data_IF_520484406822
#
_entry.id   IF_520484406822
#
_cell.length_a   1.000
_cell.length_b   1.000
_cell.length_c   1.000
_cell.angle_alpha   90.00
_cell.angle_beta   90.00
_cell.angle_gamma   90.00
#
_symmetry.space_group_name_H-M   'P 1'
#
loop_
_entity.id
_entity.type
_entity.pdbx_description
1 polymer ?
#
# COMPACT_ATOMS: atom_id res chain seq x y z
N UNK A 1 8.35 -2.53 -7.30
CA UNK A 1 10.23 -2.72 -6.49
C UNK A 1 10.31 -4.32 -5.88
N UNK A 2 11.30 -5.03 -6.20
CA UNK A 2 11.73 -5.89 -5.36
C UNK A 2 11.67 -5.73 -3.77
N UNK A 3 11.22 -6.90 -3.12
CA UNK A 3 11.95 -6.84 -1.49
C UNK A 3 12.76 -8.08 -1.36
N UNK A 4 13.94 -7.38 -0.51
CA UNK A 4 14.43 -8.71 0.36
C UNK A 4 14.50 -9.28 1.63
N UNK A 5 14.38 -10.55 1.89
CA UNK A 5 13.84 -10.28 2.76
C UNK A 5 14.74 -11.39 3.51
N UNK A 6 15.61 -11.53 4.92
CA UNK A 6 16.39 -12.08 5.62
C UNK A 6 15.91 -12.64 7.01
N UNK A 7 16.52 -13.39 7.80
CA UNK A 7 16.37 -13.49 9.49
C UNK A 7 16.95 -12.21 9.74
N UNK A 8 15.75 -11.39 10.97
CA UNK A 8 16.44 -10.65 11.62
C UNK A 8 16.99 -10.32 12.86
N UNK A 9 17.55 -11.85 12.89
CA UNK A 9 19.11 -11.19 14.28
C UNK A 9 20.23 -12.02 13.36
N UNK A 10 20.13 -12.03 11.50
CA UNK A 10 21.52 -11.93 10.71
C UNK A 10 21.69 -10.68 10.28
N UNK A 11 22.81 -9.92 10.96
CA UNK A 11 23.36 -8.84 10.94
C UNK A 11 23.87 -8.56 9.79
N UNK A 12 24.99 -10.00 9.73
CA UNK A 12 25.75 -10.01 8.66
C UNK A 12 25.33 -9.76 7.15
N UNK A 13 24.00 -10.50 6.95
CA UNK A 13 23.29 -10.46 6.10
C UNK A 13 22.76 -9.18 5.61
N UNK A 14 22.06 -8.37 7.05
CA UNK A 14 21.52 -7.05 6.77
C UNK A 14 22.45 -6.15 6.70
N UNK A 15 23.96 -5.98 6.95
CA UNK A 15 24.29 -4.93 6.56
C UNK A 15 24.68 -5.15 5.09
N UNK A 16 25.27 -6.40 4.32
CA UNK A 16 24.95 -6.73 3.23
C UNK A 16 23.93 -6.06 2.41
N UNK A 17 22.69 -6.49 2.37
CA UNK A 17 21.74 -5.96 1.68
C UNK A 17 21.29 -3.99 1.84
N UNK A 18 21.41 -3.61 2.74
CA UNK A 18 21.63 -2.56 3.34
C UNK A 18 21.98 -1.63 2.19
N UNK A 19 23.40 -1.58 1.21
CA UNK A 19 23.82 -1.55 0.29
C UNK A 19 23.54 -1.72 -0.99
N UNK A 20 22.30 -1.74 -1.07
CA UNK A 20 21.59 -2.22 -2.26
C UNK A 20 20.06 -1.08 -1.74
N UNK A 21 19.78 -0.51 -1.20
CA UNK A 21 18.44 -0.11 -0.48
C UNK A 21 18.50 1.39 -0.92
N UNK A 22 17.62 1.76 -1.96
CA UNK A 22 17.27 2.73 -2.20
C UNK A 22 16.17 3.42 -1.46
N UNK A 23 16.39 4.42 -0.96
CA UNK A 23 15.74 5.16 0.43
C UNK A 23 14.10 5.17 -0.78
N UNK A 24 14.54 6.16 -1.76
CA UNK A 24 13.08 6.66 -1.98
C UNK A 24 12.11 5.81 -2.65
N UNK A 25 12.52 4.51 -3.24
CA UNK A 25 11.54 3.61 -3.21
C UNK A 25 11.13 3.42 -1.80
N UNK A 26 12.22 2.46 -0.65
CA UNK A 26 11.78 2.18 0.67
C UNK A 26 10.58 2.94 1.15
N UNK A 27 10.88 4.40 1.41
CA UNK A 27 9.58 4.91 1.53
C UNK A 27 8.20 5.27 1.23
N UNK A 28 8.16 4.99 -0.49
CA UNK A 28 7.19 4.93 -1.30
C UNK A 28 6.80 3.47 -0.64
N UNK A 29 7.39 2.13 -1.31
CA UNK A 29 6.81 1.18 -0.93
C UNK A 29 6.06 1.11 0.93
N UNK A 30 6.63 1.52 1.83
CA UNK A 30 6.40 1.54 2.99
C UNK A 30 4.97 2.26 3.03
N UNK A 31 4.41 3.39 2.24
CA UNK A 31 3.18 4.09 2.15
C UNK A 31 2.38 3.06 1.54
N UNK A 32 2.49 2.34 0.46
CA UNK A 32 1.63 1.56 -0.36
C UNK A 32 1.31 -0.09 0.68
N UNK A 33 2.44 -0.39 1.24
CA UNK A 33 2.17 -1.54 1.78
C UNK A 33 1.45 -1.52 3.38
N UNK A 34 1.61 -0.16 3.90
CA UNK A 34 0.66 -0.04 4.87
C UNK A 34 -1.09 0.17 3.92
N UNK A 35 -1.09 0.89 3.80
CA UNK A 35 -2.15 1.23 2.62
C UNK A 35 -2.57 -0.47 2.63
N UNK A 36 -1.99 -1.44 2.08
CA UNK A 36 -2.53 -2.83 1.40
C UNK A 36 -2.81 -3.37 3.27
N UNK A 37 -1.75 -3.39 4.03
CA UNK A 37 -1.60 -3.77 5.44
C UNK A 37 -3.48 -3.67 5.74
N UNK A 38 -3.73 -2.20 6.08
CA UNK A 38 -4.73 -1.98 6.62
C UNK A 38 -6.14 -2.12 6.24
N UNK A 39 -6.09 -2.11 4.63
CA UNK A 39 -6.90 -2.72 4.04
C UNK A 39 -7.68 -4.09 3.68
N UNK A 40 -6.77 -4.98 4.64
CA UNK A 40 -6.41 -6.59 4.61
C UNK A 40 -6.80 -6.83 3.09
N UNK A 41 -5.89 -5.77 1.85
CA UNK A 41 -5.80 -6.51 0.97
C UNK A 41 -4.34 -7.47 0.56
N UNK A 42 -5.14 -8.33 -0.63
CA UNK A 42 -3.98 -9.03 -1.30
C UNK A 42 -4.42 -9.20 -2.54
N UNK A 43 -3.66 -10.54 -3.03
CA UNK A 43 -3.58 -10.57 -4.11
C UNK A 43 -5.06 -10.60 -5.34
N UNK A 44 -5.77 -11.15 -4.82
CA UNK A 44 -7.32 -11.59 -5.03
C UNK A 44 -8.33 -10.31 -4.98
N UNK A 45 -8.08 -9.44 -4.68
CA UNK A 45 -9.12 -8.16 -4.32
C UNK A 45 -8.39 -6.98 -5.17
N UNK A 46 -9.51 -6.56 -6.20
CA UNK A 46 -9.23 -5.27 -6.84
C UNK A 46 -8.85 -4.25 -5.91
N UNK A 47 -7.49 -3.99 -5.76
CA UNK A 47 -6.93 -3.23 -4.71
C UNK A 47 -5.67 -2.08 -5.24
N UNK A 48 -5.48 -1.03 -5.53
CA UNK A 48 -4.07 -0.49 -6.06
C UNK A 48 -3.74 0.27 -5.00
N UNK A 49 -2.39 0.41 -5.07
CA UNK A 49 -1.65 1.58 -4.46
C UNK A 49 -0.40 1.69 -4.62
N UNK A 50 -0.01 3.27 -5.11
CA UNK A 50 1.37 3.79 -6.10
C UNK A 50 1.56 4.83 -5.32
N UNK A 51 3.09 4.72 -4.99
CA UNK A 51 3.78 6.24 -3.90
C UNK A 51 4.32 6.36 -5.19
N UNK A 52 5.08 7.89 -5.02
CA UNK A 52 5.73 8.34 -5.76
C UNK A 52 6.80 9.19 -4.54
N UNK A 53 8.10 9.65 -4.84
CA UNK A 53 8.27 10.81 -4.37
C UNK A 53 8.36 12.46 -4.55
N UNK A 54 7.90 13.50 -4.26
CA UNK A 54 8.08 14.27 -4.66
C UNK A 54 9.36 15.36 -4.52
N UNK A 55 9.54 16.22 -5.06
CA UNK A 55 10.79 16.87 -5.41
C UNK A 55 10.56 17.72 -4.16
N UNK A 56 9.76 17.97 -3.13
CA UNK A 56 9.82 18.65 -1.85
C UNK A 56 10.26 17.34 -0.73
N UNK A 57 10.74 16.28 -0.96
CA UNK A 57 10.44 15.15 -0.07
C UNK A 57 9.09 13.93 0.54
N UNK A 58 8.03 14.71 0.21
CA UNK A 58 7.22 14.30 0.46
C UNK A 58 7.07 12.87 -0.50
N UNK A 59 6.23 11.90 0.31
CA UNK A 59 5.47 10.53 -0.12
C UNK A 59 4.21 11.54 -0.49
N UNK A 60 3.57 10.70 -2.07
CA UNK A 60 2.19 10.82 -2.48
C UNK A 60 1.45 9.57 -3.68
N UNK A 61 1.05 8.75 -2.41
CA UNK A 61 0.22 7.72 -2.48
C UNK A 61 -1.64 7.95 -3.30
N UNK A 62 -1.58 7.17 -4.09
CA UNK A 62 -2.43 7.17 -5.10
C UNK A 62 -2.86 6.01 -4.49
N UNK A 63 -4.27 5.68 -4.27
CA UNK A 63 -4.90 4.78 -3.53
C UNK A 63 -6.15 4.10 -4.35
N UNK A 64 -6.50 2.53 -4.52
CA UNK A 64 -7.75 2.68 -5.41
C UNK A 64 -8.24 1.37 -4.84
N UNK A 65 -9.38 1.00 -4.98
CA UNK A 65 -10.48 0.36 -4.80
C UNK A 65 -11.71 -0.19 -5.29
N UNK A 66 -12.08 -1.17 -6.37
CA UNK A 66 -12.87 -1.21 -8.02
C UNK A 66 -13.84 -2.50 -6.91
N UNK A 67 -15.11 -1.80 -7.69
CA UNK A 67 -15.19 -3.63 -7.88
C UNK A 67 -15.08 -4.63 -8.95
N UNK A 68 -15.88 -6.32 -8.94
CA UNK A 68 -14.88 -6.81 -9.47
C UNK A 68 -15.57 -6.64 -11.27
N UNK A 69 -16.87 -6.27 -11.21
CA UNK A 69 -16.98 -5.77 -12.90
C UNK A 69 -17.10 -4.61 -13.00
N UNK A 70 -16.27 -3.16 -12.48
CA UNK A 70 -15.60 -2.16 -12.55
C UNK A 70 -16.47 -1.54 -12.93
N UNK A 71 -17.51 -1.10 -12.47
CA UNK A 71 -18.81 -0.15 -12.07
C UNK A 71 -18.22 1.07 -11.22
N UNK A 72 -17.92 0.45 -9.90
CA UNK A 72 -17.77 1.43 -8.89
C UNK A 72 -16.37 1.33 -8.32
N UNK A 73 -15.83 2.55 -8.51
CA UNK A 73 -14.17 2.99 -8.15
C UNK A 73 -13.95 4.17 -7.20
N UNK A 74 -13.58 3.66 -6.38
CA UNK A 74 -12.87 4.33 -5.04
C UNK A 74 -11.83 4.68 -5.20
N UNK A 75 -11.67 6.10 -5.47
CA UNK A 75 -9.94 6.37 -5.76
C UNK A 75 -9.75 7.52 -5.10
N UNK A 76 -8.49 7.65 -3.62
CA UNK A 76 -8.00 8.85 -3.13
C UNK A 76 -6.45 9.16 -3.63
N UNK A 77 -6.26 10.53 -2.83
CA UNK A 77 -4.51 10.58 -3.02
C UNK A 77 -4.10 11.32 -1.26
N UNK A 78 -3.17 11.05 -1.24
CA UNK A 78 -2.35 11.97 0.05
C UNK A 78 -1.84 12.14 -0.26
N UNK A 79 -0.66 13.12 -0.08
CA UNK A 79 0.48 13.55 0.37
C UNK A 79 1.23 14.19 1.84
N UNK A 80 2.33 13.80 2.02
CA UNK A 80 2.71 13.64 3.27
C UNK A 80 4.70 13.35 3.75
N UNK A 81 4.59 13.64 4.62
CA UNK A 81 6.11 13.27 4.76
C UNK A 81 6.48 12.05 5.82
N UNK A 82 5.34 11.52 6.38
CA UNK A 82 5.42 10.12 6.67
C UNK A 82 4.37 9.15 6.32
N UNK A 83 5.65 8.30 5.22
CA UNK A 83 4.82 7.55 4.27
C UNK A 83 3.65 6.22 5.53
N UNK A 84 3.83 6.43 5.91
CA UNK A 84 2.86 4.92 7.36
C UNK A 84 1.65 6.14 7.30
N UNK A 85 1.49 7.54 7.38
CA UNK A 85 0.47 8.57 7.98
C UNK A 85 0.20 8.55 6.71
N UNK A 86 0.51 8.65 5.74
CA UNK A 86 0.29 8.54 4.57
C UNK A 86 -0.55 7.47 3.99
N UNK A 87 -0.25 6.22 4.34
CA UNK A 87 -0.93 4.93 3.76
C UNK A 87 -2.08 4.80 5.05
N UNK A 88 -2.03 5.59 5.63
CA UNK A 88 -3.03 5.09 6.78
C UNK A 88 -4.78 5.94 6.77
N UNK A 89 -3.77 7.04 6.22
CA UNK A 89 -4.85 8.32 6.20
C UNK A 89 -5.38 7.58 4.45
N UNK A 90 -5.05 7.66 3.64
CA UNK A 90 -5.28 7.21 2.37
C UNK A 90 -6.29 6.06 2.54
N UNK A 91 -6.47 5.23 3.30
CA UNK A 91 -6.89 3.74 4.00
C UNK A 91 -7.98 4.27 4.53
N UNK A 92 -8.32 5.39 5.12
CA UNK A 92 -9.51 5.47 6.06
C UNK A 92 -10.24 6.56 5.23
N UNK A 93 -9.90 7.62 4.47
CA UNK A 93 -10.64 7.78 3.43
C UNK A 93 -11.21 6.87 2.47
N UNK A 94 -10.34 5.99 1.93
CA UNK A 94 -11.55 4.74 1.14
C UNK A 94 -12.26 4.35 1.62
N UNK A 95 -12.07 3.92 3.44
CA UNK A 95 -13.12 2.32 4.51
C UNK A 95 -14.38 3.78 4.34
N UNK A 96 -14.31 4.93 4.60
CA UNK A 96 -15.65 5.71 4.66
C UNK A 96 -15.83 6.28 3.13
N UNK A 97 -15.58 5.46 2.21
CA UNK A 97 -16.33 5.90 0.94
C UNK A 97 -16.65 4.56 0.35
N UNK A 98 -16.98 3.48 1.59
CA UNK A 98 -17.66 2.31 1.70
C UNK A 98 -16.65 1.69 0.68
N UNK A 99 -15.33 1.61 0.62
CA UNK A 99 -14.42 -0.13 0.35
C UNK A 99 -14.43 -1.06 1.06
N UNK A 100 -14.68 -0.89 2.17
CA UNK A 100 -15.18 -2.33 3.16
C UNK A 100 -16.09 -3.40 2.39
N UNK A 101 -17.00 -2.67 1.77
CA UNK A 101 -18.37 -3.03 1.30
C UNK A 101 -18.15 -3.85 0.24
N UNK A 102 -16.67 -3.23 -0.51
CA UNK A 102 -16.34 -3.75 -1.60
C UNK A 102 -15.60 -4.97 -1.33
N UNK A 103 -14.56 -4.59 -0.72
CA UNK A 103 -13.56 -5.86 -0.64
C UNK A 103 -14.46 -7.27 0.38
N UNK A 104 -15.14 -6.61 1.37
CA UNK A 104 -16.04 -8.29 1.83
C UNK A 104 -16.85 -8.88 0.99
N UNK A 105 -17.56 -7.85 -0.19
CA UNK A 105 -18.10 -8.59 -0.91
C UNK A 105 -17.23 -9.95 -1.86
N UNK A 106 -16.26 -9.50 -2.41
CA UNK A 106 -15.30 -9.93 -3.41
C UNK A 106 -14.16 -11.41 -2.36
N UNK A 107 -14.39 -10.89 -1.07
CA UNK A 107 -13.60 -12.24 -0.35
C UNK A 107 -14.58 -13.01 -0.18
N UNK A 108 -15.91 -13.03 -0.09
CA UNK A 108 -17.07 -13.99 0.09
C UNK A 108 -17.30 -14.67 -1.25
N UNK A 109 -17.11 -14.33 -2.36
CA UNK A 109 -17.27 -14.25 -3.55
C UNK A 109 -16.55 -15.88 -4.50
N UNK A 110 -14.89 -15.26 -3.61
CA UNK A 110 -13.74 -16.40 -3.97
C UNK A 110 -13.73 -17.10 -2.52
N UNK A 111 -14.31 -17.29 -1.84
CA UNK A 111 -14.21 -18.22 -0.73
C UNK A 111 -15.92 -19.41 -1.17
N UNK A 112 -16.45 -18.99 -1.89
CA UNK A 112 -17.84 -19.55 -2.68
C UNK A 112 -17.56 -20.81 -3.73
#
# INVERSE_FOLDING_TARGET
>A
ALGLECRSDDQEVIELIQKLNDEATALTVTAERTFLHKMEGGCQVPIAGYATMQEDGQVSLTALVGSPDGKTILKDTVVGQDPVKVGEEVSERLLEKGAKEILDKVKRELDA
#
